data_IF_112797367040
#
_entry.id   IF_112797367040
#
_cell.length_a   1.000
_cell.length_b   1.000
_cell.length_c   1.000
_cell.angle_alpha   90.00
_cell.angle_beta   90.00
_cell.angle_gamma   90.00
#
_symmetry.space_group_name_H-M   'P 1'
#
loop_
_entity.id
_entity.type
_entity.pdbx_description
1 polymer ?
#
# COMPACT_ATOMS: atom_id res chain seq x y z
N UNK A 1 18.49 23.45 -26.26
CA UNK A 1 17.80 21.80 -27.17
C UNK A 1 17.50 21.04 -26.26
N UNK A 2 15.68 20.81 -26.48
CA UNK A 2 14.59 20.59 -26.00
C UNK A 2 15.23 19.28 -25.48
N UNK A 3 15.79 18.75 -24.66
CA UNK A 3 15.76 17.32 -23.71
C UNK A 3 14.44 17.01 -23.24
N UNK A 4 13.52 17.19 -23.59
CA UNK A 4 12.56 16.19 -23.43
C UNK A 4 13.46 14.96 -22.85
N UNK A 5 12.74 14.15 -21.98
CA UNK A 5 13.61 12.56 -21.89
C UNK A 5 13.28 12.11 -22.87
N UNK A 6 13.58 12.10 -24.16
CA UNK A 6 13.27 11.15 -24.88
C UNK A 6 12.69 9.68 -24.23
N UNK A 7 11.76 9.21 -24.02
CA UNK A 7 12.00 8.21 -23.45
C UNK A 7 12.88 6.73 -23.30
N UNK A 8 13.85 7.11 -22.27
CA UNK A 8 15.09 6.52 -22.33
C UNK A 8 14.99 5.01 -22.54
N UNK A 9 16.17 4.51 -23.39
CA UNK A 9 15.85 2.46 -23.71
C UNK A 9 15.91 2.12 -22.25
N UNK A 10 15.54 2.92 -21.02
CA UNK A 10 15.02 1.79 -19.96
C UNK A 10 13.86 1.08 -19.91
N UNK A 11 14.16 0.02 -20.18
CA UNK A 11 12.95 -1.22 -19.95
C UNK A 11 13.14 -1.74 -18.51
N UNK A 12 13.07 -0.98 -17.48
CA UNK A 12 12.87 -1.91 -16.22
C UNK A 12 12.20 -2.90 -16.39
N UNK A 13 12.93 -4.38 -16.74
CA UNK A 13 11.68 -5.42 -16.66
C UNK A 13 10.47 -6.04 -15.71
N UNK A 14 10.73 -4.59 -14.69
CA UNK A 14 9.04 -4.76 -13.50
C UNK A 14 8.45 -4.16 -13.97
N UNK A 15 8.25 -3.09 -14.88
CA UNK A 15 7.10 -2.43 -15.46
C UNK A 15 6.84 -2.97 -16.78
N UNK A 16 5.39 -3.24 -16.62
CA UNK A 16 4.62 -3.78 -17.65
C UNK A 16 4.15 -2.29 -18.53
N UNK A 17 3.85 -2.95 -20.02
CA UNK A 17 3.66 -2.33 -21.17
C UNK A 17 2.70 -1.24 -20.59
N UNK A 18 1.54 -1.44 -19.79
CA UNK A 18 0.68 -1.14 -19.14
C UNK A 18 1.22 0.32 -18.35
N UNK A 19 2.10 -0.13 -16.95
CA UNK A 19 2.38 0.62 -16.31
C UNK A 19 3.18 1.55 -16.81
N UNK A 20 4.18 1.31 -17.92
CA UNK A 20 5.07 2.38 -18.75
C UNK A 20 4.05 3.45 -19.83
N UNK A 21 2.69 3.13 -20.43
CA UNK A 21 2.13 3.67 -20.51
C UNK A 21 1.31 4.29 -19.96
N UNK A 22 1.15 4.23 -18.68
CA UNK A 22 0.83 5.89 -17.52
C UNK A 22 2.03 6.11 -17.21
N UNK A 23 3.22 5.75 -17.04
CA UNK A 23 4.48 6.41 -16.47
C UNK A 23 4.67 7.13 -17.50
N UNK A 24 4.44 7.48 -18.90
CA UNK A 24 4.93 8.00 -20.32
C UNK A 24 3.78 9.08 -19.62
N UNK A 25 2.19 8.85 -20.29
CA UNK A 25 1.39 9.55 -19.89
C UNK A 25 1.86 10.59 -19.39
N UNK A 26 1.89 10.54 -17.70
CA UNK A 26 2.08 10.91 -16.07
C UNK A 26 3.40 11.95 -16.67
N UNK A 27 4.21 11.61 -17.33
CA UNK A 27 6.28 11.99 -17.41
C UNK A 27 5.88 12.86 -18.78
N UNK A 28 5.15 13.09 -19.65
CA UNK A 28 4.44 13.61 -20.87
C UNK A 28 4.51 15.23 -20.41
N UNK A 29 4.25 15.77 -19.39
CA UNK A 29 4.45 16.96 -19.13
C UNK A 29 5.62 17.36 -18.06
N UNK A 30 6.08 16.21 -17.97
CA UNK A 30 7.70 16.57 -17.05
C UNK A 30 8.66 16.79 -18.13
N UNK A 31 9.59 18.17 -17.94
CA UNK A 31 10.64 18.46 -18.88
C UNK A 31 11.48 18.38 -17.53
N UNK A 32 12.69 18.24 -17.53
CA UNK A 32 13.90 17.93 -16.98
C UNK A 32 14.08 19.85 -16.84
N UNK A 33 14.05 20.26 -18.32
CA UNK A 33 15.04 21.24 -18.16
C UNK A 33 13.80 22.11 -17.15
N UNK A 34 12.83 22.10 -16.91
CA UNK A 34 11.80 23.20 -16.23
C UNK A 34 12.17 22.71 -14.60
N UNK A 35 13.37 22.20 -14.15
CA UNK A 35 13.64 21.42 -12.82
C UNK A 35 15.28 22.06 -12.62
N UNK A 36 15.22 22.10 -11.64
CA UNK A 36 16.33 22.44 -10.73
C UNK A 36 17.02 21.17 -10.14
N UNK A 37 17.88 20.42 -10.78
CA UNK A 37 17.84 18.95 -10.00
C UNK A 37 19.07 19.19 -9.18
N UNK A 38 18.24 18.11 -8.20
CA UNK A 38 19.34 17.75 -6.90
C UNK A 38 19.46 16.58 -6.33
N UNK A 39 20.27 16.08 -6.72
CA UNK A 39 20.57 14.64 -6.09
C UNK A 39 21.30 14.60 -4.70
N UNK A 40 20.77 13.61 -3.93
CA UNK A 40 21.25 13.43 -2.57
C UNK A 40 21.78 12.34 -2.13
N UNK A 41 23.10 12.24 -2.50
CA UNK A 41 23.97 10.16 -2.49
C UNK A 41 24.16 9.90 -0.95
N UNK A 42 23.13 8.94 -0.70
CA UNK A 42 23.45 8.65 0.69
C UNK A 42 24.14 7.81 0.67
N UNK A 43 24.88 7.34 -0.22
CA UNK A 43 26.05 5.99 -0.45
C UNK A 43 27.30 6.47 0.43
N UNK A 44 27.48 5.24 1.23
CA UNK A 44 28.60 5.08 2.14
C UNK A 44 30.15 5.50 1.33
N UNK A 45 31.14 6.71 1.75
CA UNK A 45 32.61 6.25 0.88
C UNK A 45 33.23 4.89 1.15
N UNK A 46 33.10 4.10 2.11
CA UNK A 46 33.68 3.12 2.24
C UNK A 46 33.51 1.89 0.93
N UNK A 47 34.94 1.18 0.87
CA UNK A 47 34.69 -0.09 -0.21
C UNK A 47 33.41 -1.07 0.11
N UNK A 48 32.45 -1.43 -0.45
CA UNK A 48 32.72 -1.21 -2.28
C UNK A 48 31.57 0.11 -2.72
N UNK A 49 31.33 0.60 -2.09
CA UNK A 49 30.42 1.59 -2.28
C UNK A 49 30.88 2.78 -2.78
N UNK A 50 32.50 2.99 -2.31
CA UNK A 50 33.03 4.52 -3.09
C UNK A 50 33.62 4.18 -4.60
N UNK A 51 32.98 3.32 -4.93
CA UNK A 51 33.26 3.86 -6.39
C UNK A 51 32.14 4.14 -7.27
N UNK A 52 30.49 3.72 -6.46
CA UNK A 52 29.57 4.26 -6.95
C UNK A 52 29.40 5.55 -6.83
N UNK A 53 29.87 6.09 -5.28
CA UNK A 53 30.05 7.95 -5.58
C UNK A 53 30.61 8.44 -5.79
N UNK A 54 32.46 7.91 -6.19
CA UNK A 54 32.89 8.11 -7.52
C UNK A 54 32.64 8.42 -8.86
N UNK A 55 31.81 7.57 -9.00
CA UNK A 55 31.35 7.84 -10.82
C UNK A 55 30.07 8.95 -10.65
N UNK A 56 29.29 9.10 -9.28
CA UNK A 56 28.39 10.41 -9.47
C UNK A 56 28.59 11.45 -9.18
N UNK A 57 30.06 11.49 -8.33
CA UNK A 57 31.07 13.31 -8.24
C UNK A 57 31.43 13.68 -9.78
N UNK A 58 32.12 12.84 -10.47
CA UNK A 58 32.32 12.73 -11.74
C UNK A 58 31.43 13.00 -12.72
N UNK A 59 30.20 12.40 -12.35
CA UNK A 59 29.13 13.17 -13.60
C UNK A 59 28.87 14.69 -13.20
N UNK A 60 28.69 15.19 -11.76
CA UNK A 60 28.75 16.25 -11.73
C UNK A 60 30.06 17.40 -11.93
N UNK A 61 30.82 16.98 -12.73
CA UNK A 61 32.05 17.26 -12.76
C UNK A 61 33.13 17.85 -11.55
N UNK A 62 32.71 16.61 -10.96
CA UNK A 62 33.55 16.74 -9.44
C UNK A 62 33.30 17.63 -8.79
N UNK A 63 31.81 18.45 -8.47
CA UNK A 63 31.40 19.44 -7.81
C UNK A 63 30.28 18.39 -6.83
N UNK A 64 30.67 18.64 -5.58
CA UNK A 64 29.70 18.09 -4.93
C UNK A 64 29.78 18.91 -3.15
N UNK A 65 27.88 18.84 -2.64
CA UNK A 65 28.31 19.35 -1.18
C UNK A 65 27.93 17.83 -0.49
N UNK A 66 28.86 18.36 0.80
CA UNK A 66 28.88 17.32 2.10
C UNK A 66 27.83 17.90 2.96
N UNK A 67 27.07 16.75 3.39
CA UNK A 67 25.63 16.72 4.49
C UNK A 67 25.33 18.20 4.25
N UNK A 68 24.96 19.08 5.57
CA UNK A 68 24.32 20.50 5.38
C UNK A 68 24.99 22.04 4.75
N UNK A 69 25.97 21.45 4.11
CA UNK A 69 26.74 22.24 3.32
C UNK A 69 26.40 23.43 2.19
N UNK A 70 26.62 24.41 2.17
CA UNK A 70 26.20 25.17 0.86
C UNK A 70 26.21 24.37 -0.86
N UNK A 71 24.91 24.81 -1.19
CA UNK A 71 25.44 23.80 -2.79
C UNK A 71 26.37 24.12 -3.69
N UNK A 72 26.66 23.63 -3.56
CA UNK A 72 28.23 23.38 -4.79
C UNK A 72 27.53 23.32 -6.25
N UNK A 73 27.29 24.27 -7.04
CA UNK A 73 26.99 24.02 -8.77
C UNK A 73 27.42 23.16 -9.63
N UNK A 74 26.87 22.28 -9.78
CA UNK A 74 27.59 20.77 -10.69
C UNK A 74 26.93 21.06 -11.93
N UNK A 75 27.34 19.78 -13.02
CA UNK A 75 26.39 19.80 -14.19
C UNK A 75 26.56 18.49 -14.78
N UNK A 76 24.89 17.96 -14.92
CA UNK A 76 24.56 16.30 -15.08
C UNK A 76 24.33 16.43 -16.82
N UNK A 77 25.36 16.02 -17.59
CA UNK A 77 25.15 15.62 -19.39
C UNK A 77 25.00 17.55 -19.75
N UNK A 78 25.33 18.41 -19.13
CA UNK A 78 25.30 19.80 -19.57
C UNK A 78 24.26 20.23 -19.14
N UNK A 79 23.41 20.29 -18.27
CA UNK A 79 22.44 21.02 -17.11
C UNK A 79 22.95 20.80 -16.14
N UNK A 80 22.56 22.05 -15.72
CA UNK A 80 23.24 22.68 -14.06
C UNK A 80 22.14 21.81 -13.06
N UNK A 81 23.06 21.13 -12.21
CA UNK A 81 22.21 20.24 -11.29
C UNK A 81 23.18 20.01 -9.70
N UNK A 82 22.95 19.68 -8.78
CA UNK A 82 23.37 19.42 -7.64
C UNK A 82 23.30 18.12 -6.90
N UNK A 83 24.82 17.55 -6.41
CA UNK A 83 25.05 16.69 -6.09
C UNK A 83 25.69 17.36 -4.20
N UNK A 84 24.18 16.34 -3.53
CA UNK A 84 24.73 16.29 -2.29
C UNK A 84 24.96 14.89 -1.96
N UNK A 85 26.18 14.61 -1.03
CA UNK A 85 26.91 13.81 -0.31
C UNK A 85 26.41 13.62 1.19
N UNK A 86 25.39 12.97 1.28
CA UNK A 86 25.05 13.06 2.86
C UNK A 86 24.20 11.62 3.03
N UNK A 87 25.99 10.58 3.61
CA UNK A 87 25.14 9.42 3.99
C UNK A 87 25.08 9.64 5.60
N UNK A 88 23.92 8.38 5.61
CA UNK A 88 23.32 8.82 7.02
C UNK A 88 23.91 7.10 7.74
N UNK A 89 24.27 6.69 8.70
CA UNK A 89 24.34 5.79 9.57
C UNK A 89 23.26 4.97 9.93
N UNK A 90 22.97 3.58 10.58
CA UNK A 90 22.42 2.97 11.17
C UNK A 90 22.66 2.78 12.63
N UNK A 91 21.13 2.83 13.45
CA UNK A 91 21.21 2.48 14.90
C UNK A 91 21.00 1.17 15.25
N UNK A 92 21.65 0.71 15.77
CA UNK A 92 21.40 -0.79 16.04
C UNK A 92 21.03 -1.17 17.27
N UNK A 93 21.47 0.15 18.67
CA UNK A 93 21.03 -0.56 19.83
C UNK A 93 20.95 0.97 20.76
N UNK A 94 19.43 1.66 20.58
CA UNK A 94 18.92 2.59 21.19
C UNK A 94 19.68 3.98 21.14
N UNK A 95 21.01 4.15 21.09
CA UNK A 95 21.26 6.19 21.42
C UNK A 95 21.71 6.11 20.41
N UNK A 96 20.84 6.80 19.31
CA UNK A 96 21.03 7.44 17.67
C UNK A 96 21.84 8.63 18.16
N UNK A 97 21.73 9.55 18.85
CA UNK A 97 22.05 10.88 19.70
C UNK A 97 23.00 11.45 18.30
N UNK A 98 24.04 10.92 18.14
CA UNK A 98 25.56 11.40 17.51
C UNK A 98 25.10 11.25 15.96
N UNK A 99 24.72 10.32 15.30
CA UNK A 99 23.69 9.90 14.01
C UNK A 99 22.77 11.02 13.70
N UNK A 100 21.81 11.20 14.84
CA UNK A 100 20.58 12.48 14.64
C UNK A 100 21.27 13.84 14.80
N UNK A 101 22.15 14.12 15.30
CA UNK A 101 22.54 15.54 15.76
C UNK A 101 23.56 16.20 15.32
N UNK A 102 24.66 15.34 14.98
CA UNK A 102 25.89 15.44 15.04
C UNK A 102 26.27 15.08 13.35
N UNK A 103 26.22 16.42 12.29
CA UNK A 103 27.53 16.22 11.19
C UNK A 103 29.25 15.61 11.24
N UNK A 104 29.38 14.44 11.21
CA UNK A 104 30.51 13.95 11.37
C UNK A 104 31.65 13.55 10.26
N UNK A 105 32.56 13.32 10.28
CA UNK A 105 33.28 12.91 8.47
C UNK A 105 32.93 11.83 8.15
N UNK A 106 32.11 11.10 8.87
CA UNK A 106 31.70 9.45 8.28
C UNK A 106 30.40 9.68 7.77
N UNK A 107 29.56 10.08 8.60
CA UNK A 107 27.93 10.45 8.79
C UNK A 107 27.31 11.59 8.67
N UNK A 108 26.32 12.01 8.21
CA UNK A 108 26.22 13.42 8.19
C UNK A 108 24.73 13.33 9.38
N UNK A 109 24.43 14.39 9.84
CA UNK A 109 22.84 14.30 11.00
C UNK A 109 21.72 14.35 10.10
N UNK A 110 20.83 13.07 10.73
CA UNK A 110 20.17 12.75 9.84
C UNK A 110 18.80 13.84 10.23
N UNK A 111 18.89 14.74 11.43
CA UNK A 111 17.94 16.16 12.00
C UNK A 111 18.66 16.81 10.21
N UNK A 112 19.64 17.05 10.47
CA UNK A 112 20.23 17.96 9.52
C UNK A 112 19.80 18.10 7.81
N UNK A 113 19.65 16.35 7.80
CA UNK A 113 19.17 16.03 6.59
C UNK A 113 17.95 16.28 6.23
N UNK A 114 17.02 15.92 6.85
CA UNK A 114 15.66 16.21 6.69
C UNK A 114 15.29 17.69 6.62
N UNK A 115 16.14 18.46 7.96
CA UNK A 115 15.63 19.83 7.61
C UNK A 115 15.97 20.06 6.31
N UNK A 116 17.15 19.79 5.61
CA UNK A 116 17.84 20.65 4.54
C UNK A 116 17.06 20.25 3.22
N UNK A 117 16.48 18.67 3.15
CA UNK A 117 15.58 18.54 1.87
C UNK A 117 13.66 19.08 2.55
N UNK A 118 13.35 19.61 3.40
CA UNK A 118 12.54 20.18 3.52
C UNK A 118 12.69 22.19 3.02
N UNK A 119 13.25 22.34 3.27
CA UNK A 119 14.22 23.38 3.06
C UNK A 119 14.38 23.54 1.59
N UNK A 120 14.84 23.01 1.05
CA UNK A 120 15.10 22.83 -0.70
C UNK A 120 13.70 22.43 -1.47
N UNK A 121 12.86 21.60 -0.96
CA UNK A 121 11.49 21.60 -1.45
C UNK A 121 10.68 23.15 -1.03
N UNK A 122 11.05 23.58 -0.17
CA UNK A 122 9.98 25.12 0.33
C UNK A 122 10.65 25.92 -0.58
N UNK A 123 11.84 25.96 -0.64
CA UNK A 123 12.41 27.69 -1.61
C UNK A 123 12.13 27.16 -2.94
N UNK A 124 12.27 28.91 -3.15
CA UNK A 124 12.18 28.44 -4.68
C UNK A 124 13.56 28.72 -5.31
N UNK A 125 13.84 28.14 -6.17
CA UNK A 125 15.29 28.27 -6.82
C UNK A 125 15.83 29.99 -7.77
N UNK A 126 16.59 30.09 -7.26
CA UNK A 126 17.18 31.54 -7.83
C UNK A 126 17.35 31.69 -9.77
N UNK A 127 17.11 30.26 -9.97
CA UNK A 127 16.79 30.41 -11.47
C UNK A 127 15.55 30.56 -11.92
N UNK A 128 14.40 30.50 -11.28
CA UNK A 128 12.62 30.50 -11.51
C UNK A 128 12.47 29.15 -11.46
N UNK A 129 13.08 28.09 -12.22
CA UNK A 129 13.00 26.90 -11.87
C UNK A 129 12.19 25.67 -10.89
N UNK A 130 11.62 24.92 -11.02
CA UNK A 130 11.23 24.14 -9.64
C UNK A 130 11.87 22.99 -9.50
N UNK A 131 12.13 22.96 -8.01
CA UNK A 131 13.36 21.86 -7.80
C UNK A 131 13.21 20.16 -7.77
N UNK A 132 13.51 19.27 -8.40
CA UNK A 132 13.31 18.20 -8.31
C UNK A 132 14.79 17.44 -7.48
N UNK A 133 13.92 16.88 -6.36
CA UNK A 133 14.95 16.42 -5.62
C UNK A 133 14.78 14.52 -5.74
N UNK A 134 16.21 13.88 -5.96
CA UNK A 134 16.39 12.53 -6.19
C UNK A 134 17.14 12.05 -4.80
N UNK A 135 16.70 11.40 -3.93
CA UNK A 135 17.87 11.07 -3.03
C UNK A 135 17.95 9.25 -3.15
N UNK A 136 18.80 8.79 -3.17
CA UNK A 136 19.04 7.36 -3.08
C UNK A 136 20.35 6.86 -2.47
N UNK A 137 20.12 5.42 -2.20
CA UNK A 137 21.11 4.82 -1.22
C UNK A 137 21.55 3.61 -2.28
N UNK A 138 22.49 2.86 -2.34
CA UNK A 138 23.24 1.51 -3.62
C UNK A 138 22.07 0.81 -3.85
N UNK A 139 21.12 0.53 -2.87
CA UNK A 139 19.51 -0.38 -3.57
C UNK A 139 18.52 0.23 -3.18
N UNK A 140 18.73 1.25 -2.39
CA UNK A 140 17.37 2.12 -2.69
C UNK A 140 16.28 1.51 -1.71
N UNK A 141 16.96 0.78 -0.63
CA UNK A 141 15.91 0.29 0.25
C UNK A 141 16.13 0.40 1.56
N UNK A 142 17.21 0.83 2.41
CA UNK A 142 17.86 1.21 3.82
C UNK A 142 18.00 2.59 3.86
N UNK A 143 18.77 3.09 3.91
CA UNK A 143 19.02 4.72 4.00
C UNK A 143 17.88 5.17 3.54
N UNK A 144 17.42 5.42 2.01
CA UNK A 144 16.04 5.91 0.92
C UNK A 144 15.50 5.71 1.90
N UNK A 145 14.59 4.43 2.43
CA UNK A 145 13.80 4.45 3.13
C UNK A 145 13.40 5.03 4.47
N UNK A 146 14.53 4.91 4.79
CA UNK A 146 14.57 6.39 6.22
C UNK A 146 14.59 7.28 6.00
N UNK A 147 15.13 8.06 5.13
CA UNK A 147 14.87 9.19 4.70
C UNK A 147 13.58 9.56 4.42
N UNK A 148 13.06 8.83 3.80
CA UNK A 148 11.27 8.61 3.41
C UNK A 148 10.40 9.38 4.33
N UNK A 149 11.11 7.44 5.30
CA UNK A 149 9.86 7.63 6.65
C UNK A 149 10.10 9.42 7.55
N UNK A 150 11.63 9.84 7.75
CA UNK A 150 11.92 11.19 8.42
C UNK A 150 11.26 12.33 7.64
N UNK A 151 11.04 12.19 6.47
CA UNK A 151 11.00 13.84 5.87
C UNK A 151 9.07 13.54 5.43
N UNK A 152 8.62 12.25 5.64
CA UNK A 152 7.00 12.42 5.79
C UNK A 152 6.69 13.00 7.19
N UNK A 153 7.14 12.03 8.48
CA UNK A 153 6.93 12.59 9.55
C UNK A 153 7.06 14.20 9.84
N UNK A 154 7.95 14.81 9.49
CA UNK A 154 8.60 16.26 9.43
C UNK A 154 7.23 16.77 8.91
N UNK A 155 7.13 16.22 7.94
CA UNK A 155 6.11 16.97 6.56
C UNK A 155 4.53 16.78 6.79
N UNK A 156 4.26 15.75 7.25
CA UNK A 156 3.15 15.59 7.65
C UNK A 156 2.60 15.20 9.27
N UNK A 157 2.78 16.08 10.23
CA UNK A 157 2.91 15.75 11.78
C UNK A 157 1.15 14.89 11.44
N UNK A 158 0.78 15.85 11.07
CA UNK A 158 -0.61 15.30 11.85
C UNK A 158 -1.96 14.88 10.78
N UNK A 159 -1.20 13.76 10.10
CA UNK A 159 -1.38 12.75 9.23
C UNK A 159 -1.04 11.46 8.77
N UNK A 160 0.32 11.70 9.72
CA UNK A 160 1.09 10.52 9.61
C UNK A 160 2.08 9.73 11.06
N UNK A 161 1.90 9.05 11.71
CA UNK A 161 2.06 8.08 12.35
C UNK A 161 3.83 7.89 11.72
N UNK A 162 4.42 7.13 12.74
CA UNK A 162 5.51 6.26 12.63
C UNK A 162 5.28 5.08 11.94
N UNK A 163 4.15 4.53 12.04
CA UNK A 163 3.97 3.24 11.35
C UNK A 163 3.42 3.52 9.96
N UNK A 164 2.95 4.51 9.82
CA UNK A 164 2.10 5.35 8.64
C UNK A 164 3.31 5.37 7.67
N UNK A 165 4.08 5.92 8.04
CA UNK A 165 5.29 6.62 7.15
C UNK A 165 6.09 5.63 7.05
N UNK A 166 6.53 4.14 7.90
CA UNK A 166 7.47 2.72 7.67
C UNK A 166 6.16 2.05 6.39
N UNK A 167 5.15 2.20 6.37
CA UNK A 167 4.68 1.70 5.32
C UNK A 167 3.99 2.03 4.55
N UNK A 168 4.64 3.76 4.19
CA UNK A 168 4.11 4.24 3.30
C UNK A 168 6.35 4.35 2.83
N UNK A 169 6.66 4.20 2.82
CA UNK A 169 8.55 3.58 2.67
C UNK A 169 8.44 2.52 2.25
N UNK A 170 8.08 1.48 2.94
CA UNK A 170 7.64 -0.05 2.38
C UNK A 170 7.60 -0.32 1.18
N UNK A 171 6.51 0.37 0.87
CA UNK A 171 5.36 -0.03 -0.48
C UNK A 171 5.43 1.31 -1.45
N UNK A 172 6.30 2.21 -1.41
CA UNK A 172 6.87 3.70 -2.00
C UNK A 172 5.64 4.39 -2.46
N UNK A 173 4.38 4.28 -1.60
CA UNK A 173 2.95 4.81 -1.48
C UNK A 173 2.17 3.89 -2.41
N UNK A 174 2.32 2.41 -2.64
CA UNK A 174 1.44 1.45 -3.56
C UNK A 174 1.32 0.69 -2.18
N UNK A 175 -0.40 0.35 -2.82
CA UNK A 175 -0.97 -0.16 -1.18
C UNK A 175 -0.89 -1.79 -1.91
N UNK A 176 -0.05 -2.66 -2.22
CA UNK A 176 0.19 -4.15 -2.31
C UNK A 176 1.48 -4.23 -2.13
N UNK A 177 1.87 -5.20 -1.61
CA UNK A 177 3.11 -5.65 -1.25
C UNK A 177 3.87 -5.93 -2.75
N UNK A 178 5.46 -5.81 -2.80
CA UNK A 178 5.95 -6.19 -4.21
C UNK A 178 5.82 -7.61 -4.03
N UNK A 179 6.25 -8.52 -4.55
CA UNK A 179 6.39 -9.88 -5.12
C UNK A 179 7.78 -9.99 -4.77
N UNK A 180 8.57 -9.31 -4.31
CA UNK A 180 9.83 -9.50 -3.70
C UNK A 180 10.56 -8.57 -2.21
N UNK A 181 9.86 -8.49 -0.95
CA UNK A 181 10.03 -7.68 -0.01
C UNK A 181 11.28 -7.31 0.50
N UNK A 182 11.24 -6.25 1.08
CA UNK A 182 12.62 -5.77 1.86
C UNK A 182 12.33 -4.35 2.61
N UNK A 183 11.35 -4.52 3.82
CA UNK A 183 11.17 -3.08 4.37
C UNK A 183 12.67 -2.62 4.93
N UNK A 184 13.14 -1.57 4.77
CA UNK A 184 14.01 -0.98 5.51
C UNK A 184 14.91 -1.67 7.30
N UNK A 185 16.25 -1.81 6.86
CA UNK A 185 16.66 -2.31 7.70
C UNK A 185 16.56 -1.84 9.13
N UNK A 186 16.18 -2.60 10.24
CA UNK A 186 16.00 -2.44 11.84
C UNK A 186 17.03 -1.40 11.93
N UNK A 187 18.25 -1.23 11.87
CA UNK A 187 19.02 0.23 12.08
C UNK A 187 18.45 1.56 11.98
N UNK A 188 18.12 1.36 10.28
CA UNK A 188 17.20 2.59 9.49
C UNK A 188 15.91 2.80 10.30
N UNK A 189 15.31 1.86 10.62
CA UNK A 189 13.96 2.06 11.45
C UNK A 189 14.19 2.77 12.71
N UNK A 190 15.14 2.15 13.15
CA UNK A 190 15.57 2.84 14.61
C UNK A 190 15.87 3.92 14.29
N UNK A 191 17.07 4.86 13.79
CA UNK A 191 17.12 5.96 13.35
C UNK A 191 15.81 6.88 12.89
N UNK A 192 15.15 6.33 12.23
CA UNK A 192 13.55 7.00 11.80
C UNK A 192 12.91 7.18 13.21
N UNK A 193 12.73 6.04 13.82
CA UNK A 193 12.18 6.22 15.28
C UNK A 193 12.43 7.08 16.09
N UNK A 194 13.91 7.38 16.21
CA UNK A 194 14.83 8.04 17.02
C UNK A 194 14.47 9.54 17.01
N UNK A 195 14.15 9.85 15.59
CA UNK A 195 14.12 11.25 15.02
C UNK A 195 12.70 11.20 15.09
N UNK A 196 11.89 10.76 15.02
CA UNK A 196 10.10 11.07 15.25
C UNK A 196 10.12 11.02 16.94
N UNK A 197 10.66 10.85 17.59
CA UNK A 197 11.39 10.81 18.92
C UNK A 197 11.80 12.44 19.10
N UNK A 198 12.97 12.82 18.51
CA UNK A 198 13.28 14.44 18.33
C UNK A 198 12.24 14.76 18.07
N UNK A 199 11.33 14.76 16.89
CA UNK A 199 10.47 16.10 16.92
C UNK A 199 9.17 16.29 17.45
N UNK A 200 8.93 15.17 18.64
CA UNK A 200 7.95 14.96 19.25
C UNK A 200 6.40 14.46 18.74
N UNK A 201 7.38 13.86 17.76
CA UNK A 201 5.71 13.01 16.43
C UNK A 201 5.34 12.10 17.07
N UNK A 202 4.21 11.02 16.74
CA UNK A 202 3.66 10.15 16.66
C UNK A 202 4.40 8.69 16.64
N UNK A 203 5.23 8.34 17.75
CA UNK A 203 6.56 7.31 17.44
C UNK A 203 5.62 5.93 17.69
N UNK A 204 5.01 5.39 18.27
CA UNK A 204 4.50 4.59 18.90
C UNK A 204 5.01 2.77 17.74
N UNK A 205 6.32 2.19 17.95
CA UNK A 205 6.38 1.12 16.87
C UNK A 205 5.96 0.30 17.15
N UNK A 206 4.74 0.31 17.31
CA UNK A 206 3.71 -1.57 17.89
C UNK A 206 2.45 -1.30 17.75
N UNK A 207 2.19 -2.39 16.62
CA UNK A 207 0.45 -2.66 16.68
C UNK A 207 0.53 -3.63 17.89
N UNK A 208 1.64 -3.73 18.47
CA UNK A 208 1.49 -4.73 19.66
C UNK A 208 1.43 -3.76 21.65
N UNK A 209 2.22 -2.81 21.57
CA UNK A 209 2.57 -2.39 22.95
C UNK A 209 1.83 -1.15 23.44
N UNK A 210 0.65 -0.72 22.52
CA UNK A 210 -0.06 0.29 22.63
C UNK A 210 -1.70 -0.62 23.73
N UNK A 211 -1.51 -1.46 23.77
CA UNK A 211 -2.58 -2.54 24.76
C UNK A 211 -2.42 -2.05 26.03
N UNK A 212 -1.65 -0.99 26.65
CA UNK A 212 -1.92 -0.75 28.12
C UNK A 212 -1.93 0.80 28.31
N UNK A 213 -2.76 1.45 27.02
CA UNK A 213 -3.18 2.79 27.25
C UNK A 213 -4.93 2.50 27.08
N UNK A 214 -5.32 2.42 28.07
CA UNK A 214 -7.17 1.90 27.35
C UNK A 214 -7.89 3.20 26.72
N UNK A 215 -7.01 4.09 26.40
CA UNK A 215 -8.06 5.14 26.44
C UNK A 215 -8.10 5.85 25.18
N UNK A 216 -7.67 5.38 24.31
CA UNK A 216 -7.83 5.15 22.28
C UNK A 216 -7.83 3.52 21.99
N UNK A 217 -8.49 3.82 21.34
CA UNK A 217 -8.63 2.17 20.20
C UNK A 217 -7.45 2.10 19.25
N UNK A 218 -7.51 1.13 18.99
CA UNK A 218 -6.33 0.59 17.66
C UNK A 218 -7.21 0.87 16.39
N UNK A 219 -6.63 2.17 15.32
CA UNK A 219 -7.61 1.94 13.82
C UNK A 219 -6.37 1.40 13.13
N UNK A 220 -6.85 1.51 12.05
CA UNK A 220 -5.94 0.11 10.64
C UNK A 220 -6.44 1.05 9.66
N UNK A 221 -5.83 1.89 8.79
CA UNK A 221 -6.41 2.56 7.29
C UNK A 221 -5.46 1.84 6.18
N UNK A 222 -6.32 1.32 5.56
CA UNK A 222 -5.58 1.14 3.95
C UNK A 222 -6.09 1.84 2.68
N UNK A 223 -5.04 2.08 2.37
CA UNK A 223 -4.95 3.30 0.73
C UNK A 223 -5.56 1.79 -0.68
N UNK A 224 -6.23 2.04 -1.42
CA UNK A 224 -5.94 1.52 -2.67
C UNK A 224 -5.81 2.46 -3.38
N UNK A 225 -5.17 2.17 -4.89
CA UNK A 225 -4.80 3.18 -6.21
C UNK A 225 -6.47 3.06 -6.74
N UNK A 226 -7.52 3.13 -6.14
CA UNK A 226 -8.77 3.73 -6.93
C UNK A 226 -9.40 1.76 -7.45
N UNK A 227 -10.48 2.48 -8.03
CA UNK A 227 -11.58 0.83 -8.30
C UNK A 227 -12.66 1.11 -9.29
N UNK A 228 -12.07 0.58 -10.08
CA UNK A 228 -13.55 0.77 -11.42
C UNK A 228 -14.63 0.18 -11.19
N UNK A 229 -15.68 0.49 -12.14
CA UNK A 229 -17.00 0.40 -11.61
C UNK A 229 -17.48 -1.01 -11.50
N UNK A 230 -17.91 -1.90 -10.83
CA UNK A 230 -18.29 -3.18 -10.56
C UNK A 230 -17.34 -3.90 -10.24
N UNK A 231 -15.75 -3.64 -10.57
CA UNK A 231 -14.67 -4.39 -10.21
C UNK A 231 -14.48 -4.31 -8.78
N UNK A 232 -14.62 -5.91 -7.53
CA UNK A 232 -14.54 -5.84 -6.71
C UNK A 232 -12.88 -5.19 -5.96
N UNK A 233 -12.85 -4.22 -5.16
CA UNK A 233 -11.67 -3.86 -4.71
C UNK A 233 -11.80 -4.38 -2.98
N UNK A 234 -10.55 -4.64 -2.50
CA UNK A 234 -10.12 -6.18 -1.57
C UNK A 234 -9.27 -5.19 -0.60
N UNK A 235 -9.73 -5.19 0.70
CA UNK A 235 -9.14 -4.88 1.55
C UNK A 235 -8.76 -5.57 2.68
N UNK A 236 -7.04 -6.15 2.61
CA UNK A 236 -7.17 -6.86 3.61
C UNK A 236 -6.47 -6.32 5.06
N UNK A 237 -6.62 -6.57 6.16
CA UNK A 237 -6.21 -6.05 7.46
C UNK A 237 -5.37 -6.72 8.15
N UNK A 238 -5.44 -8.64 7.90
CA UNK A 238 -4.75 -9.43 9.17
C UNK A 238 -4.74 -10.20 8.50
N UNK A 239 -3.29 -11.17 8.67
CA UNK A 239 -3.39 -12.53 7.98
C UNK A 239 -4.03 -13.45 8.03
N UNK A 240 -5.01 -13.41 7.82
CA UNK A 240 -6.23 -14.47 7.31
C UNK A 240 -6.07 -15.05 5.97
N UNK A 241 -5.34 -16.56 6.52
CA UNK A 241 -5.13 -17.53 5.29
C UNK A 241 -6.42 -18.66 5.86
N UNK A 242 -6.99 -18.99 4.66
CA UNK A 242 -7.96 -19.75 4.40
C UNK A 242 -7.54 -21.03 5.20
N UNK A 243 -6.50 -21.87 5.24
CA UNK A 243 -5.98 -23.11 5.48
C UNK A 243 -5.21 -22.49 7.32
N UNK A 244 -5.12 -21.56 7.37
CA UNK A 244 -3.89 -21.41 8.81
C UNK A 244 -5.26 -20.77 9.61
N UNK A 245 -6.14 -19.75 8.81
CA UNK A 245 -6.89 -18.87 9.68
C UNK A 245 -6.48 -18.11 10.16
N UNK A 246 -6.64 -17.14 11.47
CA UNK A 246 -6.36 -15.85 11.60
C UNK A 246 -5.40 -15.81 13.14
N UNK A 247 -3.97 -15.39 12.54
CA UNK A 247 -2.78 -15.31 13.94
C UNK A 247 -3.67 -14.30 14.95
N UNK A 248 -4.77 -13.19 14.76
CA UNK A 248 -5.15 -12.45 15.49
C UNK A 248 -5.72 -12.99 16.93
N UNK A 249 -4.87 -12.53 18.19
CA UNK A 249 -5.54 -13.02 19.55
C UNK A 249 -6.31 -12.10 19.95
N UNK A 250 -7.08 -11.11 19.51
CA UNK A 250 -8.59 -10.40 19.41
C UNK A 250 -9.56 -11.20 19.76
N UNK A 251 -10.61 -11.34 20.62
CA UNK A 251 -12.29 -11.44 20.78
C UNK A 251 -12.53 -11.80 19.62
N UNK A 252 -12.51 -10.47 18.64
CA UNK A 252 -13.34 -10.42 17.19
C UNK A 252 -12.01 -9.22 16.72
N UNK A 253 -12.39 -10.25 15.24
CA UNK A 253 -10.89 -9.37 14.23
C UNK A 253 -12.11 -9.14 12.91
N UNK A 254 -11.79 -7.72 12.22
CA UNK A 254 -12.49 -7.63 10.76
C UNK A 254 -11.04 -8.19 9.85
N UNK A 255 -11.33 -9.24 9.22
CA UNK A 255 -9.89 -9.64 8.23
C UNK A 255 -10.00 -8.90 6.43
N UNK A 256 -11.31 -9.00 6.15
CA UNK A 256 -11.97 -7.98 4.92
C UNK A 256 -12.59 -7.15 4.94
N UNK A 257 -12.25 -6.48 3.78
CA UNK A 257 -13.32 -5.61 3.47
C UNK A 257 -13.46 -5.32 1.93
N UNK A 258 -14.57 -5.93 1.45
CA UNK A 258 -14.53 -6.19 0.03
C UNK A 258 -15.74 -4.88 -0.36
N UNK A 259 -14.99 -4.56 -1.16
CA UNK A 259 -15.79 -3.12 -1.42
C UNK A 259 -16.20 -2.93 -3.53
N UNK A 260 -17.84 -3.06 -3.69
CA UNK A 260 -17.73 -2.83 -5.05
C UNK A 260 -18.25 -1.66 -5.37
N UNK A 261 -17.35 -0.87 -5.73
CA UNK A 261 -17.56 0.45 -6.90
C UNK A 261 -18.83 0.27 -7.60
N UNK A 262 -19.91 1.20 -7.46
CA UNK A 262 -21.16 1.68 -8.48
C UNK A 262 -20.59 2.60 -9.36
N UNK A 263 -19.38 3.31 -8.83
CA UNK A 263 -18.61 4.37 -10.18
C UNK A 263 -17.25 4.43 -9.57
N UNK A 264 -16.26 5.03 -10.99
CA UNK A 264 -15.10 4.50 -10.74
C UNK A 264 -14.62 5.11 -9.62
N UNK A 265 -13.88 5.12 -8.89
CA UNK A 265 -13.30 5.53 -7.48
C UNK A 265 -11.62 5.35 -7.40
N UNK A 266 -11.49 6.91 -7.06
CA UNK A 266 -9.73 7.16 -6.83
C UNK A 266 -9.35 7.35 -5.72
N UNK A 267 -8.26 6.40 -5.47
CA UNK A 267 -7.62 6.82 -4.22
C UNK A 267 -7.89 6.68 -2.89
N UNK A 268 -9.50 5.59 -2.89
CA UNK A 268 -9.96 5.23 -1.55
C UNK A 268 -9.18 4.88 -0.44
N UNK A 269 -9.70 5.32 0.55
CA UNK A 269 -8.84 4.68 2.17
C UNK A 269 -9.79 4.36 2.80
N UNK A 270 -10.04 3.11 3.13
CA UNK A 270 -10.90 2.34 3.99
C UNK A 270 -10.28 2.17 5.53
N UNK A 271 -11.13 3.29 6.37
CA UNK A 271 -10.13 2.96 8.00
C UNK A 271 -11.40 2.08 8.53
N UNK A 272 -10.46 1.29 9.78
CA UNK A 272 -11.39 0.42 10.26
C UNK A 272 -10.72 0.98 12.20
N UNK A 273 -11.71 1.15 12.85
CA UNK A 273 -11.45 1.48 14.51
C UNK A 273 -12.23 0.64 15.07
N UNK A 274 -11.80 -0.25 15.75
CA UNK A 274 -12.06 -0.85 16.87
C UNK A 274 -12.89 -0.05 18.29
N UNK A 275 -13.61 -0.77 18.90
CA UNK A 275 -14.60 -0.20 20.33
C UNK A 275 -14.35 1.52 19.97
N UNK A 276 -14.61 1.85 18.65
CA UNK A 276 -15.25 3.76 18.63
C UNK A 276 -15.62 4.26 19.92
N UNK A 277 -15.62 5.74 20.18
CA UNK A 277 -15.68 6.43 21.37
C UNK A 277 -17.46 6.48 20.54
N UNK A 278 -18.86 5.94 21.05
CA UNK A 278 -19.81 6.00 20.61
C UNK A 278 -20.94 6.35 21.92
N UNK A 279 -21.53 7.88 21.87
CA UNK A 279 -22.48 8.55 22.65
C UNK A 279 -23.50 7.08 23.16
N UNK A 280 -23.79 7.36 24.06
CA UNK A 280 -24.64 6.98 24.93
C UNK A 280 -26.23 6.25 24.58
N UNK A 281 -27.01 6.94 23.35
CA UNK A 281 -28.18 6.71 22.82
C UNK A 281 -27.77 6.20 21.53
N UNK A 282 -26.54 5.86 21.14
CA UNK A 282 -26.42 4.70 20.03
C UNK A 282 -25.77 3.34 20.85
N UNK A 283 -25.29 3.39 21.94
CA UNK A 283 -25.38 2.19 22.33
C UNK A 283 -26.47 0.92 22.46
N UNK A 284 -26.00 -0.19 21.58
CA UNK A 284 -27.30 -1.47 21.85
C UNK A 284 -27.07 -2.09 23.47
N UNK A 285 -28.77 -2.14 23.64
CA UNK A 285 -29.10 -2.84 25.27
C UNK A 285 -29.68 -3.67 24.37
N UNK A 286 -29.75 -4.69 25.85
CA UNK A 286 -30.34 -5.90 25.73
C UNK A 286 -29.76 -7.19 25.20
N UNK A 287 -28.60 -7.29 24.96
CA UNK A 287 -27.38 -7.99 24.33
C UNK A 287 -26.78 -8.67 24.69
N UNK A 288 -26.35 -9.69 24.60
CA UNK A 288 -25.48 -10.69 25.49
C UNK A 288 -23.88 -9.79 25.19
N UNK A 289 -23.86 -9.44 24.32
CA UNK A 289 -22.68 -8.92 24.02
C UNK A 289 -22.13 -7.78 22.90
N UNK A 290 -21.73 -6.65 22.98
CA UNK A 290 -21.26 -6.02 21.75
C UNK A 290 -19.94 -5.80 21.87
N UNK A 291 -19.16 -5.82 19.92
CA UNK A 291 -18.13 -5.46 19.65
C UNK A 291 -18.07 -4.26 18.71
N UNK A 292 -18.03 -3.33 19.38
CA UNK A 292 -18.32 -1.80 17.81
C UNK A 292 -17.11 -1.45 17.37
N UNK A 293 -17.52 -1.16 15.62
CA UNK A 293 -16.43 -0.77 15.04
C UNK A 293 -16.88 0.19 14.51
N UNK A 294 -15.64 1.33 13.58
CA UNK A 294 -16.59 2.52 12.85
C UNK A 294 -15.39 2.18 11.29
N UNK A 295 -16.36 1.95 10.84
CA UNK A 295 -15.67 1.41 9.44
C UNK A 295 -15.95 2.50 8.33
N UNK A 296 -15.01 3.14 7.86
CA UNK A 296 -15.19 4.36 7.11
C UNK A 296 -14.69 4.29 5.84
N UNK A 297 -15.28 5.05 4.68
CA UNK A 297 -14.31 4.51 3.27
C UNK A 297 -14.12 6.23 3.17
N UNK A 298 -13.13 6.70 3.04
CA UNK A 298 -12.68 8.25 2.57
C UNK A 298 -12.25 8.40 1.58
N UNK A 299 -12.90 9.73 1.24
CA UNK A 299 -12.53 9.98 -0.45
C UNK A 299 -13.56 9.26 -1.40
N UNK A 300 -14.73 8.80 -0.91
CA UNK A 300 -15.59 7.98 -1.85
C UNK A 300 -16.99 8.51 -1.08
N UNK A 301 -17.97 9.06 -2.22
CA UNK A 301 -19.00 9.19 -1.85
C UNK A 301 -19.69 7.87 -1.62
N UNK A 302 -21.01 8.12 -0.67
CA UNK A 302 -21.54 6.70 -0.50
C UNK A 302 -22.30 6.52 -1.56
N UNK A 303 -22.84 6.80 -2.00
CA UNK A 303 -23.79 6.47 -3.15
C UNK A 303 -22.89 6.05 -4.78
N UNK A 304 -21.23 6.09 -4.55
CA UNK A 304 -20.63 5.15 -5.55
C UNK A 304 -20.16 3.79 -4.96
N UNK A 305 -21.12 3.25 -4.15
CA UNK A 305 -20.86 2.22 -3.46
C UNK A 305 -21.84 1.09 -3.89
N UNK A 306 -21.86 0.17 -4.72
CA UNK A 306 -22.67 -0.98 -4.52
C UNK A 306 -22.29 -2.06 -3.09
N UNK A 307 -23.92 -2.61 -2.86
CA UNK A 307 -23.97 -3.59 -1.90
C UNK A 307 -21.98 -4.43 -1.85
N UNK A 308 -21.50 -4.34 -0.66
CA UNK A 308 -20.21 -4.80 -0.20
C UNK A 308 -19.75 -6.11 0.98
N UNK A 309 -19.14 -6.62 1.03
CA UNK A 309 -19.25 -7.66 2.01
C UNK A 309 -18.14 -7.30 3.24
N UNK A 310 -18.25 -7.54 4.39
CA UNK A 310 -17.15 -7.84 5.26
C UNK A 310 -17.22 -9.14 5.93
N UNK A 311 -15.70 -9.55 6.45
CA UNK A 311 -15.56 -10.79 6.54
C UNK A 311 -14.82 -10.49 8.19
N UNK A 312 -15.25 -11.17 9.38
CA UNK A 312 -14.70 -11.23 10.28
C UNK A 312 -14.77 -12.43 11.18
N UNK A 313 -14.18 -12.58 12.46
CA UNK A 313 -13.83 -13.60 13.07
C UNK A 313 -14.05 -13.20 14.66
N UNK A 314 -14.73 -14.50 15.16
CA UNK A 314 -14.79 -14.50 16.92
C UNK A 314 -14.08 -15.68 17.20
N UNK A 315 -13.09 -15.57 18.16
CA UNK A 315 -12.45 -16.51 18.99
C UNK A 315 -13.19 -17.36 19.84
N UNK A 316 -13.38 -18.58 19.36
CA UNK A 316 -14.39 -19.76 19.38
C UNK A 316 -14.07 -19.81 21.31
N UNK A 317 -13.38 -19.66 21.81
CA UNK A 317 -13.31 -19.43 23.74
C UNK A 317 -14.18 -18.47 24.03
N UNK A 318 -13.89 -17.15 23.51
CA UNK A 318 -14.58 -16.18 24.06
C UNK A 318 -16.34 -16.38 23.63
N UNK A 319 -16.23 -17.23 22.26
CA UNK A 319 -17.68 -17.53 21.83
C UNK A 319 -18.26 -18.75 22.99
N UNK A 320 -17.54 -20.07 23.51
CA UNK A 320 -18.08 -20.48 24.31
C UNK A 320 -18.34 -20.11 25.37
N UNK A 321 -17.63 -19.39 25.57
CA UNK A 321 -17.87 -18.07 27.08
C UNK A 321 -19.29 -17.59 27.35
N UNK A 322 -19.95 -17.19 26.36
CA UNK A 322 -21.37 -16.44 25.95
C UNK A 322 -22.06 -17.61 25.91
N UNK A 323 -23.56 -17.61 26.24
CA UNK A 323 -24.41 -18.42 26.27
C UNK A 323 -25.17 -18.13 25.24
N UNK A 324 -24.73 -18.39 23.85
CA UNK A 324 -25.00 -17.96 22.72
C UNK A 324 -24.09 -18.87 21.76
N UNK A 325 -25.48 -19.39 20.70
CA UNK A 325 -24.90 -20.13 19.49
C UNK A 325 -23.82 -19.47 18.30
N UNK A 326 -22.72 -19.98 17.59
CA UNK A 326 -22.09 -19.50 16.76
C UNK A 326 -23.35 -18.66 15.51
N UNK A 327 -24.17 -19.33 15.09
CA UNK A 327 -25.56 -19.18 14.15
C UNK A 327 -26.22 -17.81 14.26
N UNK A 328 -26.11 -17.59 16.13
CA UNK A 328 -26.86 -16.44 16.72
C UNK A 328 -26.10 -15.27 16.63
N UNK A 329 -24.62 -15.19 16.27
CA UNK A 329 -23.93 -14.02 15.57
C UNK A 329 -24.14 -13.43 14.59
N UNK A 330 -24.31 -11.29 14.78
CA UNK A 330 -25.06 -11.11 13.99
C UNK A 330 -24.15 -9.45 13.51
N UNK A 331 -23.91 -9.05 12.74
CA UNK A 331 -23.42 -7.21 13.00
C UNK A 331 -24.58 -6.67 12.31
N UNK A 332 -24.45 -5.39 12.66
CA UNK A 332 -25.60 -4.61 12.57
C UNK A 332 -24.82 -3.20 11.95
N UNK A 333 -25.37 -2.20 11.08
CA UNK A 333 -25.29 -1.37 11.00
C UNK A 333 -25.80 0.04 11.68
N UNK A 334 -25.37 1.57 12.16
CA UNK A 334 -26.18 2.27 12.44
C UNK A 334 -26.29 3.42 11.22
N UNK A 335 -27.94 3.44 11.05
CA UNK A 335 -28.37 3.82 9.88
C UNK A 335 -29.75 4.77 10.39
N UNK A 336 -29.85 5.73 10.13
CA UNK A 336 -31.07 6.85 10.27
C UNK A 336 -31.01 6.60 11.98
N UNK A 337 -30.37 7.01 13.27
CA UNK A 337 -30.64 6.45 14.34
C UNK A 337 -31.38 5.77 14.85
N UNK A 338 -30.63 4.43 13.98
CA UNK A 338 -31.34 2.76 14.19
C UNK A 338 -30.07 1.83 13.75
N UNK A 339 -29.90 0.95 14.61
CA UNK A 339 -29.18 -0.51 14.70
C UNK A 339 -30.23 -1.06 13.62
N UNK A 340 -29.67 -1.45 12.49
CA UNK A 340 -30.43 -2.74 11.42
C UNK A 340 -29.43 -3.46 11.14
N UNK A 341 -29.75 -4.94 11.27
CA UNK A 341 -29.49 -6.10 10.93
C UNK A 341 -29.29 -6.49 9.87
N UNK A 342 -27.34 -6.79 9.43
CA UNK A 342 -26.98 -7.20 8.74
C UNK A 342 -27.11 -8.79 8.15
N UNK A 343 -27.28 -9.13 6.67
CA UNK A 343 -27.65 -10.35 6.09
C UNK A 343 -26.33 -11.04 7.01
N UNK A 344 -25.66 -11.67 7.44
CA UNK A 344 -24.42 -12.43 7.92
C UNK A 344 -24.89 -13.71 8.07
N UNK A 345 -23.78 -14.73 7.71
CA UNK A 345 -23.64 -15.65 7.75
C UNK A 345 -22.28 -16.38 8.36
N UNK A 346 -22.43 -17.24 9.62
CA UNK A 346 -21.51 -17.96 9.40
C UNK A 346 -21.10 -19.56 8.50
N UNK A 347 -19.90 -18.85 8.01
CA UNK A 347 -19.09 -19.49 7.13
C UNK A 347 -18.40 -20.41 7.41
N UNK A 348 -17.68 -20.80 8.52
CA UNK A 348 -16.89 -21.90 8.86
C UNK A 348 -16.36 -21.46 10.36
N UNK A 349 -16.12 -22.53 10.98
CA UNK A 349 -15.51 -23.17 12.30
C UNK A 349 -13.94 -23.48 12.24
N UNK A 350 -12.54 -22.98 11.98
CA UNK A 350 -11.42 -23.32 11.65
C UNK A 350 -10.53 -22.76 13.03
N UNK A 351 -9.61 -23.72 13.39
CA UNK A 351 -8.54 -23.15 14.10
C UNK A 351 -9.07 -22.52 15.86
N UNK A 352 -9.88 -23.01 16.25
CA UNK A 352 -10.62 -22.09 17.69
C UNK A 352 -11.62 -20.86 17.44
N UNK A 353 -11.57 -20.28 15.71
CA UNK A 353 -12.70 -18.97 15.38
C UNK A 353 -13.61 -19.42 14.96
N UNK A 354 -14.64 -18.66 14.86
CA UNK A 354 -15.97 -18.83 14.04
C UNK A 354 -15.74 -17.74 13.08
N UNK A 355 -15.91 -17.63 11.74
CA UNK A 355 -15.52 -16.98 10.56
C UNK A 355 -17.00 -16.51 9.96
N UNK A 356 -17.39 -15.45 9.28
CA UNK A 356 -18.70 -14.90 9.58
C UNK A 356 -18.15 -13.99 7.86
N UNK A 357 -19.35 -13.84 7.20
CA UNK A 357 -19.36 -13.05 6.37
C UNK A 357 -20.68 -11.94 6.52
N UNK A 358 -20.44 -10.83 6.28
CA UNK A 358 -21.78 -9.70 6.68
C UNK A 358 -21.74 -8.65 5.45
N UNK A 359 -23.15 -9.03 4.89
CA UNK A 359 -23.46 -7.99 3.70
C UNK A 359 -24.08 -6.72 4.37
N UNK A 360 -22.91 -5.88 3.39
CA UNK A 360 -23.46 -4.22 3.83
C UNK A 360 -23.75 -3.24 2.79
N UNK A 361 -25.28 -2.10 2.58
CA UNK A 361 -25.29 -1.48 1.89
C UNK A 361 -24.12 -0.06 1.64
N UNK A 362 -23.73 0.18 2.55
CA UNK A 362 -22.61 1.23 3.04
C UNK A 362 -22.01 0.86 4.31
N UNK A 363 -21.32 1.85 4.49
CA UNK A 363 -20.08 1.95 5.55
C UNK A 363 -20.40 3.29 6.32
N UNK A 364 -20.53 3.05 7.88
CA UNK A 364 -20.92 3.09 9.24
C UNK A 364 -20.44 2.84 10.77
N UNK A 365 -20.79 3.15 11.47
CA UNK A 365 -20.71 2.04 12.74
C UNK A 365 -21.36 1.15 12.37
N UNK A 366 -20.53 0.23 13.10
CA UNK A 366 -20.88 -1.38 13.21
C UNK A 366 -20.67 -1.98 14.71
N UNK A 367 -21.65 -3.04 14.63
CA UNK A 367 -21.35 -3.64 15.89
C UNK A 367 -21.75 -5.14 15.58
N UNK A 368 -21.13 -6.23 16.09
CA UNK A 368 -20.96 -7.53 15.56
C UNK A 368 -21.57 -7.98 17.96
N UNK A 369 -22.31 -8.61 17.26
CA UNK A 369 -23.38 -9.03 18.74
C UNK A 369 -24.10 -10.27 18.21
N UNK A 370 -24.85 -10.70 19.15
CA UNK A 370 -26.54 -11.75 19.17
C UNK A 370 -27.19 -11.24 18.68
N UNK A 371 -28.10 -11.81 17.61
CA UNK A 371 -29.69 -12.16 17.47
C UNK A 371 -30.26 -12.17 18.94
N UNK A 372 -31.38 -11.36 18.66
CA UNK A 372 -32.49 -11.83 19.67
C UNK A 372 -33.17 -12.44 18.62
N UNK A 373 -33.89 -13.76 19.44
CA UNK A 373 -34.84 -14.11 19.40
C UNK A 373 -36.10 -12.97 19.22
N UNK A 374 -36.64 -13.37 17.69
CA UNK A 374 -37.74 -12.78 17.48
C UNK A 374 -39.02 -13.60 18.16
N UNK A 375 -39.69 -13.64 19.13
CA UNK A 375 -40.65 -14.62 19.77
C UNK A 375 -41.72 -14.94 18.67
N UNK A 376 -41.15 -16.27 18.33
CA UNK A 376 -42.45 -16.69 17.54
C UNK A 376 -43.87 -16.08 17.33
N UNK A 377 -43.98 -15.82 15.81
CA UNK A 377 -45.05 -14.81 15.78
C UNK A 377 -46.06 -15.96 16.43
N UNK A 378 -46.90 -15.56 16.88
CA UNK A 378 -47.97 -16.60 17.55
C UNK A 378 -49.26 -15.97 16.39
N UNK A 379 -49.34 -17.14 15.90
CA UNK A 379 -50.29 -17.33 14.35
C UNK A 379 -51.54 -17.09 14.57
N UNK A 380 -52.03 -15.53 15.15
CA UNK A 380 -53.57 -14.92 14.96
C UNK A 380 -53.76 -16.09 14.50
N UNK A 381 -55.00 -16.37 15.14
CA UNK A 381 -56.20 -17.61 14.97
C UNK A 381 -57.26 -17.04 14.02
N UNK A 382 -57.35 -17.89 12.79
CA UNK A 382 -58.00 -17.39 11.50
C UNK A 382 -59.07 -16.60 11.96
N UNK A 383 -58.81 -14.97 11.91
CA UNK A 383 -60.26 -14.34 11.81
C UNK A 383 -61.46 -14.71 11.03
N UNK A 384 -62.41 -14.90 10.84
CA UNK A 384 -63.71 -15.63 10.20
C UNK A 384 -63.79 -14.66 9.14
N UNK A 385 -64.11 -15.12 7.85
CA UNK A 385 -64.47 -14.08 6.48
C UNK A 385 -65.20 -13.22 6.48
N UNK A 386 -64.62 -12.15 7.12
CA UNK A 386 -65.25 -10.76 6.26
C UNK A 386 -65.90 -10.92 4.97
N UNK A 387 -67.11 -10.89 4.77
CA UNK A 387 -67.63 -11.33 3.58
C UNK A 387 -67.57 -10.38 2.36
N UNK A 388 -67.24 -10.64 1.70
CA UNK A 388 -66.93 -9.48 0.54
C UNK A 388 -67.57 -8.98 -0.36
N UNK A 389 -68.00 -7.11 0.50
CA UNK A 389 -68.69 -6.78 -0.87
C UNK A 389 -68.10 -6.70 -2.16
N UNK A 390 -69.16 -6.63 -2.94
CA UNK A 390 -69.26 -6.78 -4.35
C UNK A 390 -68.36 -5.84 -5.59
N UNK A 391 -67.12 -5.91 -5.94
CA UNK A 391 -66.41 -5.03 -7.05
C UNK A 391 -67.23 -4.73 -7.63
N UNK A 392 -67.00 -3.89 -8.19
CA UNK A 392 -67.73 -2.91 -8.98
C UNK A 392 -66.37 -2.57 -10.17
N UNK A 393 -66.72 -3.15 -11.54
CA UNK A 393 -65.94 -3.15 -12.44
C UNK A 393 -65.41 -2.44 -13.18
N UNK A 394 -64.35 -1.90 -13.49
CA UNK A 394 -63.57 -0.74 -14.21
C UNK A 394 -62.75 -1.56 -15.23
N UNK A 395 -62.52 -0.48 -16.28
CA UNK A 395 -62.12 -0.97 -17.78
C UNK A 395 -60.49 -1.30 -17.85
N UNK A 396 -60.47 -1.99 -18.79
CA UNK A 396 -58.66 -2.22 -19.48
C UNK A 396 -58.73 -0.99 -20.29
N UNK A 397 -57.18 -0.53 -20.42
CA UNK A 397 -56.31 -0.25 -21.56
C UNK A 397 -56.00 -1.11 -22.20
N UNK A 398 -55.45 -1.63 -23.31
CA UNK A 398 -54.42 -1.11 -24.53
C UNK A 398 -53.25 -1.67 -24.45
N UNK A 399 -52.68 -2.98 -24.88
CA UNK A 399 -51.29 -3.16 -25.42
C UNK A 399 -51.17 -2.31 -26.65
N UNK A 400 -50.03 -2.00 -27.16
CA UNK A 400 -49.17 -1.59 -28.28
C UNK A 400 -48.14 -2.92 -28.54
N UNK A 401 -48.43 -3.44 -29.92
CA UNK A 401 -47.31 -4.53 -30.67
C UNK A 401 -46.01 -3.84 -30.98
N UNK A 402 -45.30 -4.62 -30.96
CA UNK A 402 -43.83 -5.42 -31.42
C UNK A 402 -43.61 -4.57 -32.67
N UNK A 403 -42.25 -4.18 -33.18
CA UNK A 403 -41.60 -4.05 -34.37
C UNK A 403 -40.81 -5.52 -34.29
N UNK A 404 -40.60 -6.19 -35.18
CA UNK A 404 -39.35 -6.90 -35.96
C UNK A 404 -38.09 -6.52 -36.25
N UNK A 405 -37.14 -7.65 -35.83
CA UNK A 405 -35.91 -8.03 -36.25
C UNK A 405 -35.37 -7.91 -37.80
N UNK A 406 -34.50 -6.95 -37.87
CA UNK A 406 -33.22 -7.19 -39.06
C UNK A 406 -32.00 -7.78 -38.78
N UNK A 407 -32.05 -9.35 -39.95
CA UNK A 407 -30.72 -10.17 -39.35
C UNK A 407 -29.88 -9.23 -39.74
N UNK A 408 -28.27 -9.38 -39.01
CA UNK A 408 -26.75 -8.82 -39.61
C UNK A 408 -26.01 -10.09 -39.81
N UNK A 409 -25.42 -9.68 -40.80
CA UNK A 409 -24.64 -10.92 -41.53
C UNK A 409 -23.20 -11.10 -40.58
N UNK A 410 -22.66 -12.50 -40.25
CA UNK A 410 -21.24 -13.09 -40.02
C UNK A 410 -20.69 -12.83 -41.25
N UNK A 411 -19.42 -12.11 -40.69
CA UNK A 411 -18.27 -12.67 -41.52
C UNK A 411 -17.09 -13.88 -41.56
N UNK A 412 -17.08 -14.67 -42.65
CA UNK A 412 -16.28 -15.76 -42.75
C UNK A 412 -14.43 -15.80 -41.93
N UNK A 413 -14.07 -16.44 -41.45
CA UNK A 413 -12.75 -17.06 -40.92
C UNK A 413 -11.87 -16.50 -41.92
N UNK A 414 -10.50 -16.30 -41.25
CA UNK A 414 -9.48 -16.48 -41.79
C UNK A 414 -8.51 -17.26 -40.83
N UNK A 415 -7.84 -18.10 -41.21
CA UNK A 415 -7.26 -19.57 -40.63
C UNK A 415 -6.03 -19.52 -40.24
N UNK A 416 -5.81 -19.51 -39.10
CA UNK A 416 -4.20 -19.70 -38.18
C UNK A 416 -3.55 -20.26 -38.82
N UNK A 417 -2.12 -19.31 -38.73
CA UNK A 417 -0.61 -20.64 -39.25
C UNK A 417 -0.99 -21.46 -38.40
N UNK A 418 0.23 -22.49 -38.33
CA UNK A 418 -0.15 -23.75 -37.89
C UNK A 418 1.69 -23.40 -37.21
N UNK A 419 1.82 -24.13 -35.67
CA UNK A 419 3.12 -23.86 -34.94
C UNK A 419 4.12 -24.65 -36.01
N UNK A 420 5.42 -24.24 -36.31
CA UNK A 420 6.85 -24.87 -35.93
C UNK A 420 7.27 -25.34 -35.24
N UNK A 421 7.87 -26.63 -35.55
CA UNK A 421 8.53 -27.66 -34.44
C UNK A 421 10.05 -26.57 -34.56
N UNK A 422 9.87 -27.04 -33.13
CA UNK A 422 11.82 -26.49 -32.42
C UNK A 422 12.39 -27.80 -32.79
N UNK A 423 13.65 -27.67 -33.05
CA UNK A 423 14.25 -29.06 -33.04
C UNK A 423 14.83 -29.81 -30.97
N UNK A 424 14.64 -30.26 -30.79
CA UNK A 424 15.29 -31.27 -29.10
C UNK A 424 17.45 -31.28 -29.28
N UNK A 425 17.54 -30.60 -28.65
CA UNK A 425 18.97 -30.78 -28.19
C UNK A 425 19.24 -31.80 -27.19
N UNK A 426 19.89 -32.46 -27.64
CA UNK A 426 20.92 -33.23 -26.36
C UNK A 426 21.55 -33.13 -25.11
N UNK A 427 21.16 -33.81 -23.94
CA UNK A 427 22.05 -33.97 -22.53
C UNK A 427 23.24 -34.11 -22.98
N UNK A 428 24.24 -33.07 -22.70
CA UNK A 428 25.71 -33.50 -22.85
C UNK A 428 25.77 -34.05 -21.09
N UNK A 429 26.02 -35.30 -20.99
CA UNK A 429 27.10 -36.40 -19.90
C UNK A 429 27.94 -36.10 -19.79
N UNK A 430 28.47 -35.96 -18.32
CA UNK A 430 29.74 -36.14 -17.67
C UNK A 430 31.05 -35.13 -18.14
N UNK A 431 31.01 -34.27 -17.05
CA UNK A 431 32.63 -34.48 -16.48
C UNK A 431 32.48 -33.90 -15.08
N UNK A 432 32.89 -34.45 -13.64
CA UNK A 432 32.83 -34.56 -12.09
C UNK A 432 34.04 -34.92 -11.83
N UNK A 433 34.86 -33.86 -11.75
CA UNK A 433 35.68 -33.45 -10.86
C UNK A 433 36.86 -32.40 -10.50
N UNK A 434 36.47 -31.26 -10.79
CA UNK A 434 37.56 -29.93 -10.88
C UNK A 434 37.08 -28.90 -10.06
N UNK A 435 35.34 -28.51 -9.23
CA UNK A 435 34.52 -27.86 -8.86
C UNK A 435 35.27 -27.45 -7.61
N UNK A 436 36.08 -27.78 -6.49
CA UNK A 436 36.48 -27.37 -5.68
C UNK A 436 37.34 -25.69 -5.11
N UNK A 437 38.01 -25.50 -6.42
CA UNK A 437 39.27 -24.47 -6.50
C UNK A 437 38.89 -23.10 -7.30
N UNK A 438 37.85 -23.43 -8.12
CA UNK A 438 37.14 -22.29 -8.80
C UNK A 438 36.18 -21.57 -8.76
N UNK A 439 35.33 -22.12 -7.46
CA UNK A 439 34.32 -21.71 -6.54
C UNK A 439 34.63 -20.79 -6.24
N UNK A 440 35.92 -20.28 -4.99
CA UNK A 440 36.28 -19.18 -4.45
C UNK A 440 36.47 -17.70 -5.65
N UNK A 441 37.33 -18.28 -6.66
CA UNK A 441 37.30 -17.16 -7.25
C UNK A 441 36.68 -16.89 -8.46
N UNK A 442 35.11 -17.32 -8.86
CA UNK A 442 33.98 -17.03 -9.30
C UNK A 442 32.87 -16.68 -8.55
N UNK A 443 32.76 -16.68 -7.12
CA UNK A 443 32.03 -15.89 -6.53
C UNK A 443 32.11 -14.56 -6.67
N UNK A 444 33.34 -13.92 -6.10
CA UNK A 444 33.78 -12.78 -6.65
C UNK A 444 33.97 -12.18 -7.95
N UNK A 445 34.52 -12.88 -8.95
CA UNK A 445 34.43 -12.34 -10.71
C UNK A 445 33.25 -12.68 -11.06
N UNK A 446 32.23 -13.90 -10.52
CA UNK A 446 31.30 -13.84 -10.79
C UNK A 446 30.28 -12.50 -10.50
N UNK A 447 29.93 -12.77 -9.21
CA UNK A 447 29.54 -11.13 -8.36
C UNK A 447 29.90 -10.40 -9.40
N UNK A 448 31.32 -10.06 -9.69
CA UNK A 448 31.31 -8.46 -10.30
C UNK A 448 30.73 -8.47 -11.82
N UNK A 449 31.42 -9.93 -12.63
CA UNK A 449 30.50 -9.89 -14.51
C UNK A 449 29.20 -9.93 -13.95
N UNK A 450 28.15 -10.26 -13.04
CA UNK A 450 26.65 -10.64 -13.12
C UNK A 450 26.65 -9.15 -12.97
N UNK A 451 27.19 -8.58 -11.62
CA UNK A 451 26.96 -7.11 -11.69
C UNK A 451 27.71 -5.64 -12.90
N UNK A 452 28.35 -6.54 -13.28
CA UNK A 452 28.94 -5.41 -14.51
C UNK A 452 28.00 -5.94 -15.94
N UNK A 453 27.47 -6.57 -15.78
CA UNK A 453 26.56 -7.05 -16.87
C UNK A 453 25.27 -6.58 -16.99
N UNK A 454 24.62 -6.53 -15.30
CA UNK A 454 23.53 -5.79 -15.03
C UNK A 454 23.51 -4.33 -15.02
N UNK A 455 25.10 -4.13 -14.64
CA UNK A 455 25.27 -2.43 -14.95
C UNK A 455 25.26 -1.72 -16.53
N UNK A 456 25.88 -2.65 -17.40
CA UNK A 456 25.84 -2.35 -18.81
C UNK A 456 24.14 -2.35 -19.63
N UNK A 457 23.13 -3.51 -18.77
CA UNK A 457 21.85 -3.60 -18.95
C UNK A 457 21.11 -2.45 -18.69
N UNK A 458 21.21 -1.93 -17.48
CA UNK A 458 20.40 -0.75 -17.14
C UNK A 458 20.75 0.82 -17.92
N UNK A 459 22.10 0.87 -17.94
CA UNK A 459 22.28 2.40 -18.37
C UNK A 459 23.24 1.92 -19.80
N UNK A 460 22.67 1.28 -20.87
CA UNK A 460 23.61 1.40 -22.39
C UNK A 460 24.14 3.00 -22.57
N UNK A 461 23.10 4.28 -22.52
CA UNK A 461 23.70 5.23 -23.05
C UNK A 461 24.59 5.79 -22.35
N UNK A 462 24.87 5.21 -20.99
CA UNK A 462 26.15 5.95 -20.15
C UNK A 462 27.89 5.33 -20.24
N UNK A 463 27.57 4.17 -21.63
CA UNK A 463 28.78 3.56 -21.36
C UNK A 463 29.36 3.19 -23.06
N UNK A 464 29.78 4.56 -23.75
CA UNK A 464 29.68 4.88 -24.86
C UNK A 464 30.85 4.06 -25.14
N UNK A 465 31.30 3.88 -26.83
CA UNK A 465 32.19 2.54 -27.61
C UNK A 465 33.77 2.94 -27.34
N UNK A 466 34.26 3.50 -26.56
CA UNK A 466 35.75 3.65 -25.84
C UNK A 466 36.43 3.07 -24.76
N UNK A 467 36.06 1.58 -24.60
CA UNK A 467 36.23 1.52 -23.37
C UNK A 467 36.68 -0.50 -23.56
#
# INVERSE_FOLDING_TARGET
MNTTIKNSLFKPVYITDSQRSKLDQALMTFNLSDYELIVISLIDNKWPDSEYLSVEIREFGGKVSNCSAELRPGTIRGHQGYLIWSPIGFCDQGNCDDLLHIDGDEYCSYYNLIGQITSLMQETSTSGKKRLIYYHCVLGTDRTGGVTIGYLMKNFPENMTYLQAVTYAQFMGNTMAPPVYSPPNQGSRNLAQAYCTAINGSCAATLSDTASDESEPPFMTLAHPGGETGILVNYVFDDYDDEEGSSSVADTTIHHVHVIPSKTIVEPILRVEQSPRISEEKKLTGRIFTRYYDIDLLNVPDASIDPSTIQFSIRGGYLTSLPIAPEDVVMMRWVEDRWVELSTVLDHITNGRAFYTAETPGFSYFVITNRIPVPPVTLEEPVPPVAEEPAMEAPLPNTPSLPTQIPVVEPYGTPAPAPTLEPEIPPPSGILLLAIIVMAGIGTCGGYLTRRWWRRRQNPDLFGKND
#
